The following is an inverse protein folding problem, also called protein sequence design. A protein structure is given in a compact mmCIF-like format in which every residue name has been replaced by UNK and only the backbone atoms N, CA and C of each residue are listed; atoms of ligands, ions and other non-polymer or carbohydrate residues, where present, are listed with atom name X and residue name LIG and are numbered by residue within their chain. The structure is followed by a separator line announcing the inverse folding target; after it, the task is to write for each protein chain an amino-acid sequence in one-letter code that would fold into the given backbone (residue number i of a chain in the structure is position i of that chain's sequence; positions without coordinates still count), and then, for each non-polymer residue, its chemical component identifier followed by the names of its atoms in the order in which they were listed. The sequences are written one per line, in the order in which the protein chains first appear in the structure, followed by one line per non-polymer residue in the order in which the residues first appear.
data_IF_066612859149
#
_entry.id   IF_066612859149
#
_cell.length_a   1.000
_cell.length_b   1.000
_cell.length_c   1.000
_cell.angle_alpha   90.00
_cell.angle_beta   90.00
_cell.angle_gamma   90.00
#
_symmetry.space_group_name_H-M   'P 1'
#
loop_
_entity.id
_entity.type
_entity.pdbx_description
1 polymer ?
#
# COMPACT_ATOMS: atom_id res chain seq x y z
N UNK A 1 9.41 -14.42 -16.40
CA UNK A 1 8.88 -13.36 -15.71
C UNK A 1 8.30 -13.83 -14.47
N UNK A 2 9.31 -13.68 -12.98
CA UNK A 2 9.07 -14.38 -12.09
C UNK A 2 7.61 -13.09 -11.34
N UNK A 3 6.28 -13.80 -11.56
CA UNK A 3 5.20 -12.73 -11.25
C UNK A 3 5.05 -12.58 -9.86
N UNK A 4 5.60 -13.82 -9.37
CA UNK A 4 5.53 -14.38 -8.11
C UNK A 4 5.92 -13.54 -6.94
N UNK A 5 7.60 -12.83 -7.36
CA UNK A 5 8.30 -12.15 -6.75
C UNK A 5 8.04 -10.03 -7.42
N UNK A 6 7.32 -10.21 -8.53
CA UNK A 6 6.79 -8.78 -8.35
C UNK A 6 6.02 -8.60 -7.32
N UNK A 7 5.00 -9.35 -7.33
CA UNK A 7 3.72 -8.94 -6.19
C UNK A 7 4.49 -9.47 -4.71
N UNK A 8 5.68 -9.87 -4.18
CA UNK A 8 6.15 -9.62 -3.35
C UNK A 8 6.72 -8.66 -2.64
N UNK A 9 7.23 -7.91 -3.83
CA UNK A 9 8.16 -6.71 -3.57
C UNK A 9 6.93 -5.77 -3.65
N UNK A 10 5.86 -6.09 -4.35
CA UNK A 10 4.51 -4.42 -4.37
C UNK A 10 3.78 -5.33 -3.20
N UNK A 11 3.56 -6.31 -2.75
CA UNK A 11 3.19 -6.43 -1.32
C UNK A 11 3.79 -5.83 -0.03
N UNK A 12 5.28 -5.53 -0.24
CA UNK A 12 5.96 -4.99 0.66
C UNK A 12 5.73 -3.49 0.69
N UNK A 13 5.72 -2.78 -0.74
CA UNK A 13 5.65 -1.80 -0.85
C UNK A 13 4.70 -0.81 -0.70
N UNK A 14 3.13 -1.95 -0.50
CA UNK A 14 1.75 -1.59 -0.04
C UNK A 14 1.77 -1.50 1.70
N UNK A 15 2.50 -2.72 2.31
CA UNK A 15 2.76 -2.43 3.70
C UNK A 15 3.18 -1.08 4.37
N UNK A 16 4.44 -0.63 3.40
CA UNK A 16 4.87 0.84 3.27
C UNK A 16 4.06 1.99 3.04
N UNK A 17 2.95 1.67 2.08
CA UNK A 17 2.47 2.84 1.74
C UNK A 17 0.61 3.00 3.13
N UNK A 18 0.44 1.94 4.18
CA UNK A 18 -0.03 1.70 4.91
C UNK A 18 0.36 1.99 6.27
N UNK A 19 1.17 2.08 6.29
CA UNK A 19 2.11 2.81 7.38
C UNK A 19 2.16 4.28 6.85
N UNK A 20 2.62 4.81 5.82
CA UNK A 20 2.56 6.14 5.72
C UNK A 20 1.37 6.92 5.90
N UNK A 21 0.57 5.97 5.89
CA UNK A 21 -1.43 6.53 6.11
C UNK A 21 -1.62 6.77 7.58
N UNK A 22 -0.86 6.43 7.84
CA UNK A 22 -1.01 6.91 9.96
C UNK A 22 -0.51 8.04 10.26
N UNK A 23 0.47 8.81 9.19
CA UNK A 23 0.84 9.87 9.28
C UNK A 23 0.55 10.79 9.59
N UNK A 24 -0.78 11.21 8.99
CA UNK A 24 -2.13 12.27 9.14
C UNK A 24 -2.54 12.51 10.32
N UNK A 25 -2.69 11.18 10.92
CA UNK A 25 -3.88 10.66 12.29
C UNK A 25 -3.31 11.52 12.90
N UNK A 26 -2.24 11.93 13.60
CA UNK A 26 -1.93 12.72 15.04
C UNK A 26 -2.09 14.48 14.33
N UNK A 27 -2.41 14.61 13.09
CA UNK A 27 -3.12 15.98 12.50
C UNK A 27 -3.95 16.04 12.72
N UNK A 28 -4.79 14.83 11.81
CA UNK A 28 -6.37 14.91 12.30
C UNK A 28 -7.15 15.28 13.70
N UNK A 29 -6.47 14.36 14.20
CA UNK A 29 -6.17 14.23 16.16
C UNK A 29 -6.36 15.64 16.96
N UNK A 30 -5.58 16.23 16.12
CA UNK A 30 -4.81 17.78 17.17
C UNK A 30 -6.02 18.91 16.23
N UNK A 31 -6.39 19.30 14.87
CA UNK A 31 -7.12 19.81 14.37
C UNK A 31 -8.60 19.45 14.79
N UNK A 32 -8.82 18.47 15.29
CA UNK A 32 -10.36 17.76 15.66
C UNK A 32 -11.23 17.29 14.68
N UNK A 33 -10.41 17.38 13.65
CA UNK A 33 -11.33 16.60 12.22
C UNK A 33 -11.20 15.18 12.31
N UNK A 34 -12.88 14.68 12.37
CA UNK A 34 -12.83 13.36 12.41
C UNK A 34 -12.63 12.54 11.29
N UNK A 35 -11.14 12.46 10.49
CA UNK A 35 -11.04 11.61 9.23
C UNK A 35 -10.13 10.95 9.50
N UNK A 36 -9.53 11.22 10.45
CA UNK A 36 -8.43 9.12 11.29
C UNK A 36 -9.42 8.64 11.05
N UNK A 37 -10.99 8.06 11.28
CA UNK A 37 -11.20 7.12 10.90
C UNK A 37 -10.75 6.25 9.93
N UNK A 38 -11.10 7.36 8.64
CA UNK A 38 -10.55 7.18 7.27
C UNK A 38 -9.32 6.32 6.43
N UNK A 39 -8.38 7.13 7.41
CA UNK A 39 -7.06 7.16 7.24
C UNK A 39 -6.98 5.27 8.08
N UNK A 40 -7.31 5.39 9.54
CA UNK A 40 -7.24 3.78 10.05
C UNK A 40 -7.64 2.85 8.96
N UNK A 41 -9.07 3.09 8.43
CA UNK A 41 -9.85 2.01 7.93
C UNK A 41 -9.17 1.98 6.59
N UNK A 42 -8.44 2.64 5.75
CA UNK A 42 -7.60 2.66 4.56
C UNK A 42 -6.19 1.73 4.73
N UNK A 43 -5.95 2.50 5.66
CA UNK A 43 -4.69 1.97 6.27
C UNK A 43 -4.55 0.01 6.64
N UNK A 44 -5.84 -0.08 7.18
CA UNK A 44 -6.13 -1.57 7.19
C UNK A 44 -5.83 -2.23 6.60
N UNK A 45 -7.26 -1.72 4.87
CA UNK A 45 -7.46 -2.54 3.87
C UNK A 45 -6.21 -2.86 2.74
N UNK A 46 -5.02 -1.25 2.72
CA UNK A 46 -3.76 -1.65 2.37
C UNK A 46 -3.06 -2.05 3.14
N UNK A 47 -2.86 -2.30 4.64
CA UNK A 47 -2.00 -3.28 4.71
C UNK A 47 -2.52 -5.06 4.98
N UNK A 48 -3.72 -5.31 4.83
CA UNK A 48 -4.09 -6.48 4.12
C UNK A 48 -4.17 -7.12 2.94
N UNK A 49 -3.90 -5.82 2.12
CA UNK A 49 -3.82 -6.42 0.36
C UNK A 49 -2.22 -6.33 0.17
N UNK A 50 -1.54 -5.84 0.39
CA UNK A 50 0.13 -5.90 0.94
C UNK A 50 0.66 -7.10 2.15
N UNK A 51 0.22 -7.51 2.96
CA UNK A 51 0.27 -8.36 3.49
C UNK A 51 0.11 -9.32 3.13
N UNK A 52 -1.11 -10.19 2.39
CA UNK A 52 -1.98 -11.20 1.63
C UNK A 52 -1.03 -11.52 1.07
N UNK A 53 -0.33 -10.06 -0.55
CA UNK A 53 -0.03 -10.42 -1.54
C UNK A 53 1.88 -11.02 -0.81
N UNK A 54 2.59 -10.50 0.23
CA UNK A 54 4.05 -10.64 0.56
C UNK A 54 3.74 -12.07 0.90
N UNK A 55 2.86 -12.45 1.63
CA UNK A 55 3.06 -13.73 2.65
C UNK A 55 2.91 -14.69 1.82
N UNK A 56 1.96 -14.53 0.83
CA UNK A 56 1.72 -15.71 -0.35
C UNK A 56 2.94 -15.96 -1.50
N UNK A 57 3.34 -15.27 -1.80
CA UNK A 57 4.71 -15.00 -2.88
C UNK A 57 6.42 -15.01 -1.99
N UNK A 58 6.50 -15.44 -0.89
CA UNK A 58 7.76 -15.25 -0.48
C UNK A 58 8.91 -16.07 -1.45
N UNK A 59 10.32 -15.37 -1.74
CA UNK A 59 10.75 -16.24 -3.24
C UNK A 59 12.25 -15.49 -2.81
N UNK A 60 13.17 -16.88 -2.28
CA UNK A 60 14.53 -16.30 -2.34
C UNK A 60 15.18 -15.95 -3.95
N UNK A 61 14.82 -15.54 -4.32
CA UNK A 61 15.65 -15.06 -6.15
C UNK A 61 15.93 -13.14 -6.08
N UNK A 62 17.14 -13.55 -7.39
CA UNK A 62 17.33 -12.20 -7.41
C UNK A 62 16.34 -11.11 -8.49
N UNK A 63 16.29 -9.96 -8.19
CA UNK A 63 15.12 -9.46 -8.94
C UNK A 63 16.41 -9.06 -10.20
N UNK A 64 15.58 -9.20 -11.37
CA UNK A 64 15.99 -9.04 -12.81
C UNK A 64 15.55 -7.58 -13.29
N UNK A 65 16.43 -7.23 -14.23
CA UNK A 65 15.98 -5.76 -14.34
C UNK A 65 14.23 -5.86 -15.22
N UNK A 66 13.97 -6.69 -15.74
CA UNK A 66 12.36 -6.97 -16.71
C UNK A 66 11.40 -6.56 -15.09
N UNK A 67 11.57 -7.51 -13.94
CA UNK A 67 10.53 -7.52 -13.20
C UNK A 67 10.74 -6.14 -12.37
N UNK A 68 12.29 -5.41 -12.14
CA UNK A 68 12.32 -4.00 -11.72
C UNK A 68 11.41 -3.00 -12.62
N UNK A 69 11.42 -3.09 -13.77
CA UNK A 69 10.38 -2.18 -14.49
C UNK A 69 8.74 -2.40 -14.08
N UNK A 70 8.35 -3.38 -14.17
CA UNK A 70 6.86 -4.11 -13.80
C UNK A 70 6.94 -3.93 -12.28
N UNK A 71 7.54 -3.77 -11.39
CA UNK A 71 7.62 -3.55 -10.05
C UNK A 71 7.34 -2.02 -9.95
N UNK A 72 7.96 -1.21 -10.80
CA UNK A 72 7.84 0.11 -11.09
C UNK A 72 6.09 0.46 -11.30
N UNK A 73 5.82 0.25 -12.55
CA UNK A 73 4.87 0.54 -12.67
C UNK A 73 3.58 -0.01 -12.21
N UNK A 74 3.83 -0.97 -12.27
CA UNK A 74 2.70 -1.34 -10.94
C UNK A 74 2.62 -1.30 -9.68
N UNK A 75 3.41 -0.79 -9.03
CA UNK A 75 3.87 -0.06 -7.97
C UNK A 75 3.12 1.58 -7.57
N UNK A 76 3.20 1.92 -9.27
CA UNK A 76 2.63 3.20 -9.04
C UNK A 76 1.12 3.05 -9.41
N UNK A 77 0.36 2.10 -10.11
CA UNK A 77 -1.03 1.89 -10.19
C UNK A 77 -1.54 1.24 -9.32
N UNK A 78 -1.00 0.42 -8.29
CA UNK A 78 -1.56 0.30 -6.53
C UNK A 78 -1.24 1.11 -5.54
N UNK A 79 -0.25 2.22 -5.91
CA UNK A 79 -0.23 2.70 -4.91
C UNK A 79 -1.44 4.18 -5.42
N UNK A 80 -1.69 4.63 -6.34
CA UNK A 80 -2.74 5.29 -7.07
C UNK A 80 -4.35 5.05 -6.83
N UNK A 81 -4.58 3.38 -6.80
CA UNK A 81 -5.42 2.92 -6.32
C UNK A 81 -5.69 3.03 -4.54
N UNK A 82 -4.56 2.53 -3.99
CA UNK A 82 -4.66 2.03 -2.50
C UNK A 82 -5.10 3.83 -1.87
N UNK A 83 -3.74 4.43 -2.57
CA UNK A 83 -3.48 5.63 -1.89
C UNK A 83 -5.06 6.59 -1.60
N UNK A 84 -5.11 6.42 -2.70
CA UNK A 84 -7.30 7.39 -2.63
C UNK A 84 -8.24 7.03 -1.56
N UNK A 85 -8.05 5.40 -1.45
CA UNK A 85 -9.32 5.27 -0.07
C UNK A 85 -9.42 6.02 0.69
N UNK A 86 -8.42 6.67 1.86
CA UNK A 86 -9.16 7.76 2.58
C UNK A 86 -10.10 8.87 2.10
N UNK A 87 -9.47 9.42 0.81
CA UNK A 87 -10.14 10.24 -0.08
C UNK A 87 -11.64 10.29 -0.03
N UNK A 88 -11.37 8.65 -1.12
CA UNK A 88 -12.86 7.84 -1.65
C UNK A 88 -13.82 7.66 0.01
N UNK A 89 -13.28 7.29 1.21
CA UNK A 89 -13.83 6.76 2.26
C UNK A 89 -14.98 8.11 2.75
N UNK A 90 -13.39 9.47 2.80
CA UNK A 90 -14.25 10.08 3.77
C UNK A 90 -15.56 10.89 2.81
N UNK A 91 -15.70 10.41 1.58
CA UNK A 91 -16.95 11.21 0.94
C UNK A 91 -16.92 12.67 0.16
N UNK A 92 -15.66 13.48 0.58
CA UNK A 92 -15.68 14.99 0.35
C UNK A 92 -15.65 14.81 -1.40
#
# INVERSE_FOLDING_TARGET
MNIRMIIHILGFLLMFLSAAMLLPIPFSLYYGEGDYIFFIISALITFGVGFTAFKFTRIDRDVRAREGFAIVTLGWISFSLLGCLPFLLSGY
#
